data_IF_436733469551
#
_entry.id   IF_436733469551
#
_cell.length_a   1.000
_cell.length_b   1.000
_cell.length_c   1.000
_cell.angle_alpha   90.00
_cell.angle_beta   90.00
_cell.angle_gamma   90.00
#
_symmetry.space_group_name_H-M   'P 1'
#
loop_
_entity.id
_entity.type
_entity.pdbx_description
1 polymer ?
#
# COMPACT_ATOMS: atom_id res chain seq x y z
N UNK A 1 -1.85 -7.86 6.54
CA UNK A 1 -2.03 -8.23 7.97
C UNK A 1 -3.39 -8.30 8.69
N UNK A 2 -3.40 -9.86 9.29
CA UNK A 2 -4.87 -10.58 9.34
C UNK A 2 -4.87 -11.59 7.97
N UNK A 3 -5.01 -10.24 7.18
CA UNK A 3 -5.50 -11.08 5.85
C UNK A 3 -4.77 -10.68 4.47
N UNK A 4 -4.79 -9.51 4.42
CA UNK A 4 -4.80 -9.13 3.15
C UNK A 4 -3.02 -8.99 3.05
N UNK A 5 -2.44 -9.72 1.84
CA UNK A 5 -1.28 -9.96 1.55
C UNK A 5 -0.65 -8.63 1.14
N UNK A 6 -1.17 -7.77 0.44
CA UNK A 6 -0.38 -6.33 0.14
C UNK A 6 -0.40 -5.25 1.31
N UNK A 7 -0.74 -5.65 2.36
CA UNK A 7 -0.56 -4.66 3.31
C UNK A 7 0.84 -4.05 4.14
N UNK A 8 1.13 -2.87 4.11
CA UNK A 8 2.53 -2.40 4.74
C UNK A 8 2.22 -2.08 5.68
N UNK A 9 1.10 -2.05 6.45
CA UNK A 9 0.74 -1.70 8.05
C UNK A 9 -0.44 -2.93 8.35
N UNK A 10 -0.25 -3.00 9.64
CA UNK A 10 -1.48 -3.42 10.90
C UNK A 10 -2.63 -3.02 10.41
N UNK A 11 -3.86 -3.06 10.44
CA UNK A 11 -5.13 -1.99 10.67
C UNK A 11 -5.51 -2.19 12.23
N UNK A 12 -5.78 -3.67 12.32
CA UNK A 12 -6.88 -3.79 13.90
C UNK A 12 -5.53 -2.82 14.75
N UNK A 13 -4.85 -3.66 15.11
CA UNK A 13 -3.86 -2.93 16.38
C UNK A 13 -3.21 -1.46 15.80
N UNK A 14 -3.10 -0.89 14.80
CA UNK A 14 -2.73 0.34 14.77
C UNK A 14 -4.34 1.33 15.39
N UNK A 15 -5.48 0.92 14.93
CA UNK A 15 -6.99 1.72 14.82
C UNK A 15 -6.95 1.09 16.80
N UNK A 16 -6.54 -0.01 17.04
CA UNK A 16 -7.20 -0.10 18.31
C UNK A 16 -5.79 0.76 19.26
N UNK A 17 -4.50 0.86 19.03
CA UNK A 17 -3.93 1.99 19.70
C UNK A 17 -4.25 3.80 19.62
N UNK A 18 -5.11 3.80 18.33
CA UNK A 18 -5.25 5.15 18.54
C UNK A 18 -6.80 5.64 18.86
N UNK A 19 -7.28 4.36 18.91
CA UNK A 19 -8.98 4.56 19.65
C UNK A 19 -8.93 4.49 21.07
N UNK A 20 -7.93 3.83 21.75
CA UNK A 20 -7.36 3.93 23.35
C UNK A 20 -6.88 5.51 23.72
N UNK A 21 -6.14 6.14 22.96
CA UNK A 21 -5.75 7.87 23.30
C UNK A 21 -6.74 8.34 22.99
N UNK A 22 -7.98 7.73 21.86
CA UNK A 22 -8.80 8.89 21.67
C UNK A 22 -10.22 8.44 22.04
N UNK A 23 -10.33 7.89 22.94
CA UNK A 23 -11.22 7.36 23.34
C UNK A 23 -12.18 8.06 24.35
N UNK A 24 -11.64 9.28 25.27
CA UNK A 24 -11.91 10.41 25.67
C UNK A 24 -13.09 11.04 25.01
N UNK A 25 -12.46 11.64 23.55
CA UNK A 25 -13.29 12.25 22.79
C UNK A 25 -14.17 11.29 21.81
N UNK A 26 -14.12 10.45 22.19
CA UNK A 26 -15.25 9.57 21.19
C UNK A 26 -16.39 9.24 22.22
N UNK A 27 -16.14 9.30 23.49
CA UNK A 27 -17.88 9.13 24.25
C UNK A 27 -17.91 10.65 24.87
N UNK A 28 -17.34 11.47 24.28
CA UNK A 28 -17.75 13.08 24.79
C UNK A 28 -18.60 13.74 22.96
N UNK A 29 -18.83 14.96 23.18
CA UNK A 29 -19.13 15.98 21.97
C UNK A 29 -18.37 17.21 22.34
N UNK A 30 -16.70 17.54 22.43
CA UNK A 30 -15.78 18.26 23.04
C UNK A 30 -15.42 19.36 21.81
N UNK A 31 -15.36 18.34 20.61
CA UNK A 31 -15.00 18.62 19.27
C UNK A 31 -15.78 19.85 18.21
N UNK A 32 -15.39 20.54 18.00
CA UNK A 32 -15.94 21.66 17.52
C UNK A 32 -16.61 21.43 15.91
N UNK A 33 -16.75 19.84 15.56
CA UNK A 33 -17.43 18.97 14.33
C UNK A 33 -17.23 17.57 14.37
N UNK A 34 -17.89 16.67 13.48
CA UNK A 34 -17.52 15.51 13.58
C UNK A 34 -16.07 15.60 12.63
N UNK A 35 -15.27 14.86 13.69
CA UNK A 35 -13.88 14.53 13.41
C UNK A 35 -14.01 12.98 12.65
N UNK A 36 -13.84 12.46 11.17
CA UNK A 36 -13.84 11.50 10.90
C UNK A 36 -11.85 10.81 10.55
N UNK A 37 -11.65 9.44 11.24
CA UNK A 37 -10.56 9.19 11.16
C UNK A 37 -10.62 8.05 10.54
N UNK A 38 -9.78 8.16 9.24
CA UNK A 38 -9.31 6.39 8.86
C UNK A 38 -8.31 6.16 8.97
N UNK A 39 -8.43 4.83 8.16
CA UNK A 39 -7.07 3.82 8.05
C UNK A 39 -6.60 3.21 7.06
N UNK A 40 -5.97 2.82 5.97
CA UNK A 40 -5.32 2.05 5.13
C UNK A 40 -4.51 1.23 5.50
N UNK A 41 -3.89 0.31 5.32
CA UNK A 41 -2.82 -0.60 5.49
C UNK A 41 -1.81 -0.85 3.99
N UNK A 42 -2.61 -0.36 2.87
CA UNK A 42 -1.82 0.22 2.01
C UNK A 42 -2.32 1.33 0.40
N UNK A 43 -1.82 1.51 0.00
CA UNK A 43 -2.01 3.00 -1.10
C UNK A 43 -3.47 1.97 -1.94
N UNK A 44 -3.82 1.19 -1.64
CA UNK A 44 -5.33 0.99 -2.43
C UNK A 44 -6.54 1.38 -1.75
N UNK A 45 -6.36 1.79 -0.25
CA UNK A 45 -7.10 3.02 0.23
C UNK A 45 -8.99 1.97 0.06
N UNK A 46 -9.19 0.66 0.68
CA UNK A 46 -10.08 -0.09 0.67
C UNK A 46 -11.05 0.95 1.65
N UNK A 47 -11.50 1.72 0.97
CA UNK A 47 -12.55 2.50 1.89
C UNK A 47 -12.22 4.43 2.06
N UNK A 48 -13.04 5.02 2.72
CA UNK A 48 -12.98 6.61 2.45
C UNK A 48 -12.17 7.45 2.80
N UNK A 49 -10.70 6.61 2.93
CA UNK A 49 -9.01 7.07 3.63
C UNK A 49 -8.61 8.34 2.73
N UNK A 50 -8.66 8.28 1.55
CA UNK A 50 -8.40 9.55 0.49
C UNK A 50 -9.96 10.91 0.73
N UNK A 51 -10.85 10.37 1.73
CA UNK A 51 -11.66 11.87 1.70
C UNK A 51 -12.00 11.86 3.31
N UNK A 52 -10.95 11.47 4.48
CA UNK A 52 -11.17 11.43 5.82
C UNK A 52 -10.68 12.68 6.45
N UNK A 53 -11.42 13.34 7.14
CA UNK A 53 -10.62 14.26 7.95
C UNK A 53 -9.00 14.25 8.55
N UNK A 54 -8.77 12.89 8.84
CA UNK A 54 -7.60 12.77 9.00
C UNK A 54 -7.60 10.85 8.40
N UNK A 55 -6.22 10.77 8.21
CA UNK A 55 -6.25 9.36 7.27
C UNK A 55 -4.55 9.35 7.69
N UNK A 56 -4.85 7.83 7.56
CA UNK A 56 -3.41 6.88 8.18
C UNK A 56 -3.16 5.90 7.41
N UNK A 57 -2.30 5.85 7.06
CA UNK A 57 -1.78 4.99 5.54
C UNK A 57 -0.48 4.31 5.45
N UNK A 58 -0.67 3.04 5.47
CA UNK A 58 0.75 2.13 5.29
C UNK A 58 1.33 2.58 3.93
N UNK A 59 2.32 2.94 3.66
CA UNK A 59 3.49 3.25 2.50
C UNK A 59 4.49 2.03 2.61
N UNK A 60 4.91 1.78 1.06
CA UNK A 60 6.50 1.25 0.86
C UNK A 60 7.13 2.04 0.75
N UNK A 61 8.34 2.06 1.09
CA UNK A 61 9.19 2.89 1.25
C UNK A 61 11.16 2.02 0.33
N UNK A 62 10.70 1.42 0.09
CA UNK A 62 11.55 0.26 -0.83
C UNK A 62 11.34 0.05 -2.00
N UNK A 63 12.06 0.06 -3.20
CA UNK A 63 11.48 -0.76 -4.76
C UNK A 63 11.26 -2.34 -4.45
N UNK A 64 10.66 -2.86 -5.11
CA UNK A 64 10.05 -4.53 -5.13
C UNK A 64 11.40 -5.25 -5.62
N UNK A 65 11.46 -5.92 -4.62
CA UNK A 65 12.27 -7.18 -5.34
C UNK A 65 11.78 -8.34 -5.85
N UNK A 66 12.79 -8.37 -6.78
CA UNK A 66 11.86 -9.37 -8.52
C UNK A 66 12.27 -10.86 -8.05
N UNK A 67 11.24 -11.89 -7.98
CA UNK A 67 11.83 -13.12 -8.23
C UNK A 67 12.18 -13.49 -9.64
N UNK A 68 13.24 -13.74 -10.31
CA UNK A 68 12.87 -13.68 -11.59
C UNK A 68 12.60 -15.20 -12.28
N UNK A 69 12.72 -16.24 -11.30
CA UNK A 69 12.38 -17.47 -11.03
C UNK A 69 10.88 -17.63 -11.22
N UNK A 70 9.69 -16.95 -10.52
CA UNK A 70 8.30 -17.58 -10.46
C UNK A 70 7.58 -16.37 -11.16
N UNK A 71 8.38 -15.05 -11.49
CA UNK A 71 7.43 -14.03 -12.23
C UNK A 71 7.15 -14.88 -13.56
N UNK A 72 7.66 -15.63 -14.70
CA UNK A 72 7.08 -15.98 -15.64
C UNK A 72 6.40 -16.91 -15.66
N UNK A 73 5.99 -17.80 -14.75
CA UNK A 73 4.82 -18.12 -14.21
C UNK A 73 3.71 -17.90 -13.51
N UNK A 74 3.97 -17.06 -13.30
CA UNK A 74 2.19 -16.25 -12.29
C UNK A 74 2.05 -15.07 -13.13
N UNK A 75 3.02 -14.09 -13.36
CA UNK A 75 2.47 -12.97 -13.93
C UNK A 75 2.95 -13.07 -15.43
N UNK A 76 1.77 -11.81 -16.19
CA UNK A 76 1.71 -11.65 -17.23
C UNK A 76 2.44 -10.22 -17.60
N UNK A 77 3.25 -10.65 -18.20
CA UNK A 77 4.52 -8.98 -18.16
C UNK A 77 3.91 -7.97 -18.68
N UNK A 78 2.96 -7.97 -19.92
CA UNK A 78 2.55 -6.72 -20.30
C UNK A 78 1.53 -6.02 -19.68
N UNK A 79 0.76 -6.38 -18.73
CA UNK A 79 -0.28 -6.22 -17.54
C UNK A 79 0.60 -5.47 -16.47
N UNK A 80 2.02 -6.87 -15.89
CA UNK A 80 2.62 -6.12 -15.42
C UNK A 80 3.45 -5.12 -15.41
N UNK A 81 3.63 -4.37 -17.01
CA UNK A 81 4.39 -3.36 -16.90
C UNK A 81 3.61 -2.17 -17.34
N UNK A 82 2.25 -2.15 -17.62
CA UNK A 82 1.34 -1.40 -17.70
C UNK A 82 0.55 -1.20 -16.39
N UNK A 83 0.84 -1.64 -15.46
CA UNK A 83 0.31 -1.54 -13.88
C UNK A 83 1.40 -0.19 -13.27
N UNK A 84 2.50 -0.08 -13.85
CA UNK A 84 3.40 0.83 -13.04
C UNK A 84 2.81 2.16 -13.34
N UNK A 85 2.82 3.28 -12.55
CA UNK A 85 2.05 4.38 -12.92
C UNK A 85 3.10 5.42 -13.01
N UNK A 86 4.16 5.39 -13.14
CA UNK A 86 5.56 5.86 -13.36
C UNK A 86 6.51 5.52 -14.37
N UNK A 87 5.93 4.52 -14.98
CA UNK A 87 6.71 3.39 -16.18
C UNK A 87 8.38 2.69 -15.96
N UNK A 88 8.19 2.60 -14.78
CA UNK A 88 9.41 2.63 -13.62
C UNK A 88 9.80 0.97 -14.20
N UNK A 89 8.47 -0.03 -14.94
CA UNK A 89 9.09 -1.77 -14.91
C UNK A 89 9.23 -1.48 -16.17
N UNK A 90 10.41 -2.43 -16.79
CA UNK A 90 10.54 -2.30 -18.45
C UNK A 90 10.88 -4.08 -18.61
N UNK A 91 10.09 -4.24 -19.51
CA UNK A 91 10.46 -6.09 -20.34
C UNK A 91 11.84 -6.15 -20.13
N UNK A 92 12.26 -7.41 -19.46
CA UNK A 92 13.89 -7.74 -19.60
C UNK A 92 14.25 -9.52 -20.14
N UNK A 93 14.94 -9.75 -20.16
CA UNK A 93 15.27 -10.78 -19.86
C UNK A 93 16.04 -11.26 -19.51
N UNK A 94 16.54 -12.47 -17.97
CA UNK A 94 17.08 -12.46 -16.85
C UNK A 94 17.50 -13.99 -16.90
N UNK A 95 18.95 -14.47 -17.44
CA UNK A 95 19.16 -15.83 -17.25
C UNK A 95 18.30 -16.51 -18.48
N UNK A 96 18.17 -16.43 -19.72
CA UNK A 96 16.95 -16.89 -20.72
C UNK A 96 16.10 -16.91 -20.00
N UNK A 97 15.50 -16.46 -19.23
CA UNK A 97 13.88 -16.73 -18.81
C UNK A 97 13.34 -14.76 -19.25
N UNK A 98 12.35 -14.93 -19.79
CA UNK A 98 11.18 -13.56 -19.89
C UNK A 98 11.12 -12.42 -18.35
N UNK A 99 11.37 -12.02 -18.53
CA UNK A 99 11.25 -11.10 -16.91
C UNK A 99 11.00 -9.86 -16.86
N UNK A 100 11.24 -8.91 -15.73
CA UNK A 100 11.42 -7.45 -15.99
C UNK A 100 13.05 -6.96 -15.27
N UNK A 101 12.55 -5.57 -15.29
CA UNK A 101 13.71 -4.62 -14.60
C UNK A 101 12.83 -3.53 -14.13
N UNK A 102 13.30 -3.05 -12.93
CA UNK A 102 12.99 -1.63 -12.32
C UNK A 102 13.90 -0.54 -12.68
N UNK A 103 13.63 0.77 -12.82
CA UNK A 103 14.30 1.77 -12.39
C UNK A 103 14.28 2.12 -10.88
N UNK A 104 15.11 1.60 -10.62
CA UNK A 104 14.95 2.48 -8.99
C UNK A 104 14.79 4.04 -8.73
N UNK A 105 15.38 5.08 -9.29
CA UNK A 105 15.07 6.09 -9.35
C UNK A 105 13.44 6.66 -10.07
N UNK A 106 12.52 6.15 -10.60
CA UNK A 106 11.12 5.79 -11.33
C UNK A 106 10.83 5.32 -10.54
N UNK A 107 10.70 4.68 -9.06
CA UNK A 107 9.86 4.11 -8.78
C UNK A 107 9.97 4.85 -7.08
N UNK A 108 8.32 4.80 -6.78
CA UNK A 108 7.65 5.65 -5.85
C UNK A 108 7.92 5.22 -4.37
N UNK A 109 8.36 4.18 -4.29
CA UNK A 109 8.47 3.67 -3.02
C UNK A 109 9.90 3.31 -3.16
#
# INVERSE_FOLDING_TARGET
WVHCHSAASDASGVVKAIMDELHPHFTNMELPGKLRIAFACCLNMCGAVHCSDIAVLGIHTSVPVIDHEELPRVCEVPTLVASCPTGAIRPATVEGKKSVEIEDPQCMF
#
